data_IF_737888129524
#
_entry.id   IF_737888129524
#
_cell.length_a   1.000
_cell.length_b   1.000
_cell.length_c   1.000
_cell.angle_alpha   90.00
_cell.angle_beta   90.00
_cell.angle_gamma   90.00
#
_symmetry.space_group_name_H-M   'P 1'
#
loop_
_entity.id
_entity.type
_entity.pdbx_description
1 polymer ?
#
# COMPACT_ATOMS: atom_id res chain seq x y z
N UNK A 1 6.46 2.01 8.83
CA UNK A 1 7.67 1.09 9.25
C UNK A 1 8.53 0.99 8.27
N UNK A 2 8.31 0.88 7.06
CA UNK A 2 9.78 -0.06 6.24
C UNK A 2 10.69 1.53 6.22
N UNK A 3 9.52 2.90 5.77
CA UNK A 3 10.66 4.25 5.91
C UNK A 3 11.37 4.24 6.91
N UNK A 4 10.86 3.54 8.08
CA UNK A 4 11.35 3.73 9.68
C UNK A 4 13.21 2.78 9.14
N UNK A 5 13.28 1.89 8.82
CA UNK A 5 13.71 1.49 8.74
C UNK A 5 14.85 1.35 8.00
N UNK A 6 14.62 2.29 6.12
CA UNK A 6 15.79 2.79 6.05
C UNK A 6 16.58 4.13 7.08
N UNK A 7 16.14 4.67 7.44
CA UNK A 7 17.16 5.44 8.55
C UNK A 7 17.52 4.79 9.50
N UNK A 8 17.84 3.52 9.65
CA UNK A 8 19.06 2.53 10.04
C UNK A 8 19.24 1.31 9.75
N UNK A 9 18.65 0.68 8.34
CA UNK A 9 19.32 -0.25 7.65
C UNK A 9 20.10 0.51 6.40
N UNK A 10 20.79 -0.07 5.80
CA UNK A 10 21.20 0.06 3.89
C UNK A 10 20.76 -0.53 3.18
N UNK A 11 18.66 -0.16 3.16
CA UNK A 11 17.89 -0.50 1.98
C UNK A 11 17.43 0.63 0.95
N UNK A 12 17.11 0.43 -0.25
CA UNK A 12 16.38 0.83 -0.87
C UNK A 12 15.02 0.28 -0.69
N UNK A 13 13.89 0.94 -0.42
CA UNK A 13 12.63 0.81 -0.67
C UNK A 13 11.89 1.59 -1.69
N UNK A 14 11.12 0.10 -2.91
CA UNK A 14 10.45 0.97 -3.94
C UNK A 14 8.97 0.47 -4.05
N UNK A 15 8.17 1.24 -3.70
CA UNK A 15 6.76 1.19 -3.47
C UNK A 15 6.42 0.31 -4.87
N UNK A 16 5.19 -0.18 -4.65
CA UNK A 16 4.31 -0.59 -5.73
C UNK A 16 2.77 -0.74 -5.48
N UNK A 17 2.12 -0.27 -5.82
CA UNK A 17 0.48 -0.05 -5.55
C UNK A 17 -0.34 -1.88 -5.55
N UNK A 18 -1.06 -1.67 -4.75
CA UNK A 18 -2.21 -2.65 -5.34
C UNK A 18 -3.53 -2.20 -4.67
N UNK A 19 -4.17 -2.82 -5.31
CA UNK A 19 -5.68 -2.30 -5.04
C UNK A 19 -6.44 -3.16 -4.82
N UNK A 20 -7.14 -3.06 -3.10
CA UNK A 20 -8.37 -3.73 -2.52
C UNK A 20 -9.59 -4.01 -3.36
N UNK A 21 -9.93 -2.73 -4.48
CA UNK A 21 -10.88 -3.22 -5.33
C UNK A 21 -10.56 -4.31 -6.17
N UNK A 22 -9.12 -4.40 -6.95
CA UNK A 22 -9.28 -5.58 -7.89
C UNK A 22 -8.54 -6.86 -7.32
N UNK A 23 -8.19 -6.66 -5.99
CA UNK A 23 -7.88 -8.20 -5.23
C UNK A 23 -9.29 -8.46 -4.91
N UNK A 24 -10.41 -7.68 -5.00
CA UNK A 24 -11.83 -8.26 -4.70
C UNK A 24 -12.98 -8.22 -5.35
N UNK A 25 -12.50 -8.39 -6.74
CA UNK A 25 -13.05 -8.19 -7.87
C UNK A 25 -13.82 -9.36 -8.47
N UNK A 26 -15.06 -9.77 -8.36
CA UNK A 26 -15.77 -11.07 -8.37
C UNK A 26 -15.60 -11.85 -7.72
N UNK A 27 -15.41 -11.39 -6.00
CA UNK A 27 -15.47 -12.05 -4.87
C UNK A 27 -16.97 -11.25 -4.24
N UNK A 28 -17.68 -12.76 -3.15
CA UNK A 28 -18.52 -12.40 -2.42
C UNK A 28 -18.11 -11.83 -1.52
N UNK A 29 -18.39 -10.46 -1.15
CA UNK A 29 -18.43 -9.74 0.05
C UNK A 29 -19.20 -8.97 1.02
N UNK A 30 -19.06 -8.76 2.06
CA UNK A 30 -19.77 -8.03 2.69
C UNK A 30 -20.41 -6.74 2.41
N UNK A 31 -21.43 -6.17 2.33
CA UNK A 31 -22.15 -4.81 1.60
C UNK A 31 -21.43 -4.05 2.09
N UNK A 32 -20.81 -3.92 3.15
CA UNK A 32 -20.34 -2.37 3.73
C UNK A 32 -18.69 -2.71 3.43
N UNK A 33 -18.12 -3.77 3.72
CA UNK A 33 -16.64 -3.94 2.89
C UNK A 33 -16.78 -3.84 1.50
N UNK A 34 -17.68 -4.20 0.73
CA UNK A 34 -17.66 -4.00 -0.44
C UNK A 34 -18.11 -2.16 -0.75
N UNK A 35 -18.51 -1.78 -0.48
CA UNK A 35 -19.04 -0.51 -0.18
C UNK A 35 -17.62 0.44 -0.14
N UNK A 36 -16.78 -0.16 0.51
CA UNK A 36 -15.31 0.35 1.29
C UNK A 36 -14.17 0.26 0.04
N UNK A 37 -14.43 -0.82 -0.73
CA UNK A 37 -13.20 -1.37 -1.32
C UNK A 37 -13.94 -0.55 -2.69
N UNK A 38 -15.13 -0.36 -3.08
CA UNK A 38 -15.44 0.21 -4.63
C UNK A 38 -14.78 1.60 -4.04
N UNK A 39 -14.79 2.37 -3.48
CA UNK A 39 -14.91 3.95 -2.63
C UNK A 39 -12.93 3.66 -2.69
N UNK A 40 -12.57 2.95 -2.31
CA UNK A 40 -11.20 2.74 -2.42
C UNK A 40 -10.66 3.19 -4.33
N UNK A 41 -11.26 2.59 -5.18
CA UNK A 41 -10.81 2.53 -6.68
C UNK A 41 -10.90 4.31 -6.79
N UNK A 42 -11.59 5.03 -6.48
CA UNK A 42 -11.22 6.67 -6.49
C UNK A 42 -9.61 7.09 -6.49
N UNK A 43 -9.01 7.19 -4.90
CA UNK A 43 -7.70 7.27 -4.32
C UNK A 43 -6.55 5.55 -5.09
N UNK A 44 -6.96 4.79 -5.54
CA UNK A 44 -6.18 3.84 -6.38
C UNK A 44 -5.78 4.29 -7.87
N UNK A 45 -7.00 4.55 -8.42
CA UNK A 45 -6.69 5.62 -9.97
C UNK A 45 -5.93 6.85 -9.93
N UNK A 46 -6.26 7.42 -9.15
CA UNK A 46 -5.14 8.82 -9.00
C UNK A 46 -3.83 8.96 -8.30
N UNK A 47 -3.58 7.46 -8.00
CA UNK A 47 -2.67 7.16 -7.47
C UNK A 47 -1.56 6.37 -8.36
N UNK A 48 -2.66 5.68 -8.86
CA UNK A 48 -1.81 4.82 -10.26
C UNK A 48 -1.36 6.01 -11.00
N UNK A 49 -2.12 7.04 -11.34
CA UNK A 49 -1.86 8.10 -12.38
C UNK A 49 0.02 9.15 -12.16
N UNK A 50 -0.28 9.02 -10.58
CA UNK A 50 0.81 9.88 -10.26
C UNK A 50 2.19 8.80 -10.24
N UNK A 51 1.97 7.52 -10.07
CA UNK A 51 2.89 6.23 -10.26
C UNK A 51 3.44 6.20 -11.65
N UNK A 52 2.33 6.61 -12.62
CA UNK A 52 2.82 6.39 -13.97
C UNK A 52 4.02 7.84 -14.01
N UNK A 53 3.10 8.92 -14.14
CA UNK A 53 3.62 10.20 -14.29
C UNK A 53 5.00 10.59 -13.83
N UNK A 54 5.18 10.19 -12.49
CA UNK A 54 5.94 10.79 -11.25
C UNK A 54 6.20 9.72 -10.34
N UNK A 55 7.33 8.41 -11.17
CA UNK A 55 7.43 7.27 -10.30
C UNK A 55 8.14 7.51 -9.30
N UNK A 56 9.32 8.68 -9.22
CA UNK A 56 9.98 9.09 -8.00
C UNK A 56 9.21 9.65 -6.87
N UNK A 57 7.99 10.00 -7.19
CA UNK A 57 7.34 10.70 -6.49
C UNK A 57 6.65 9.77 -5.35
N UNK A 58 6.37 8.63 -5.79
CA UNK A 58 5.46 7.98 -5.16
C UNK A 58 5.24 7.65 -3.76
N UNK A 59 6.28 7.39 -3.35
CA UNK A 59 6.75 6.83 -1.63
C UNK A 59 5.92 8.42 -0.84
N UNK A 60 6.48 9.55 -1.37
CA UNK A 60 6.09 10.76 -0.86
C UNK A 60 4.52 11.25 -0.85
N UNK A 61 3.91 10.48 -2.77
CA UNK A 61 2.51 10.61 -2.41
C UNK A 61 1.64 9.55 -1.87
N UNK A 62 2.35 8.60 -1.25
CA UNK A 62 1.86 7.51 -0.86
C UNK A 62 1.27 7.75 1.03
N UNK A 63 2.52 8.58 1.50
CA UNK A 63 2.23 9.11 2.97
C UNK A 63 1.70 10.75 2.72
N UNK A 64 1.55 11.47 2.21
CA UNK A 64 0.77 12.81 1.80
C UNK A 64 -0.48 12.20 1.96
N UNK A 65 -1.16 11.19 0.96
CA UNK A 65 -2.52 10.79 0.67
C UNK A 65 -3.07 10.10 1.66
N UNK A 66 -2.17 9.01 2.37
CA UNK A 66 -2.32 8.24 3.62
C UNK A 66 -2.63 9.09 4.92
N UNK A 67 -1.95 9.83 4.86
CA UNK A 67 -2.22 10.43 5.71
C UNK A 67 -3.31 11.41 6.29
N UNK A 68 -3.52 11.90 5.23
CA UNK A 68 -5.06 12.30 4.83
C UNK A 68 -6.22 11.55 5.53
N UNK A 69 -6.13 10.67 4.76
CA UNK A 69 -7.18 9.42 4.60
C UNK A 69 -7.15 8.90 5.79
N UNK A 70 -6.21 8.55 6.65
CA UNK A 70 -5.89 7.35 7.62
C UNK A 70 -5.81 8.31 8.96
N UNK A 71 -4.77 9.36 9.23
CA UNK A 71 -4.38 10.24 10.02
C UNK A 71 -5.81 11.09 10.40
N UNK A 72 -5.72 12.12 9.23
CA UNK A 72 -6.74 13.12 9.70
C UNK A 72 -8.09 12.72 9.45
N UNK A 73 -8.50 11.45 8.93
CA UNK A 73 -9.91 10.87 8.58
C UNK A 73 -10.67 11.39 7.77
N UNK A 74 -9.77 12.24 6.46
CA UNK A 74 -10.84 13.10 5.08
C UNK A 74 -11.61 11.55 4.83
N UNK A 75 -12.82 12.12 4.61
CA UNK A 75 -13.51 11.07 3.47
C UNK A 75 -13.89 11.84 2.61
N UNK A 76 -13.47 12.69 2.26
CA UNK A 76 -13.66 13.35 0.66
C UNK A 76 -12.29 13.02 -0.21
N UNK A 77 -12.56 12.02 -0.98
CA UNK A 77 -11.42 11.34 -1.91
C UNK A 77 -10.70 11.96 -2.39
N UNK A 78 -11.41 13.15 -3.27
CA UNK A 78 -11.28 14.13 -4.31
C UNK A 78 -10.52 15.21 -3.11
N UNK A 79 -10.49 15.91 -2.56
CA UNK A 79 -10.30 16.86 -1.67
C UNK A 79 -8.63 16.21 -1.07
N UNK A 80 -8.68 14.87 -0.83
CA UNK A 80 -7.25 14.17 -0.05
C UNK A 80 -6.92 14.42 -1.09
N UNK A 81 -6.99 13.68 -2.63
CA UNK A 81 -5.92 13.82 -4.05
C UNK A 81 -5.78 15.01 -4.41
N UNK A 82 -6.17 16.39 -4.24
CA UNK A 82 -6.46 17.54 -4.65
C UNK A 82 -5.38 18.07 -3.38
N UNK A 83 -5.20 17.98 -2.01
CA UNK A 83 -4.53 18.15 -1.25
C UNK A 83 -3.00 17.70 -1.09
N UNK A 84 -3.04 16.26 -1.43
CA UNK A 84 -1.91 15.78 -1.60
C UNK A 84 -1.10 15.79 -2.55
N UNK A 85 -2.10 16.50 -3.98
CA UNK A 85 -0.99 17.02 -5.59
C UNK A 85 -0.54 18.55 -4.83
N UNK A 86 -0.90 19.40 -4.41
CA UNK A 86 -0.41 20.60 -3.50
C UNK A 86 0.68 20.55 -2.68
N UNK A 87 0.64 19.63 -1.93
CA UNK A 87 1.96 19.20 -0.91
C UNK A 87 3.14 19.01 -1.47
N UNK A 88 2.84 18.29 -2.84
CA UNK A 88 3.80 18.10 -3.42
C UNK A 88 4.21 18.44 -4.74
N UNK A 89 3.21 19.87 -4.76
CA UNK A 89 4.04 20.90 -5.90
C UNK A 89 3.37 20.10 -7.16
N UNK A 90 2.26 19.08 -7.24
CA UNK A 90 1.78 18.31 -8.37
C UNK A 90 0.67 19.65 -8.73
N UNK A 91 0.32 19.12 -9.89
CA UNK A 91 -1.30 19.49 -11.31
C UNK A 91 -2.08 18.78 -10.38
N UNK A 92 -3.06 18.90 -9.24
CA UNK A 92 -4.11 17.69 -9.26
C UNK A 92 -5.41 17.64 -10.09
N UNK A 93 -5.40 18.87 -11.15
CA UNK A 93 -6.38 18.25 -12.63
C UNK A 93 -6.11 17.10 -13.09
N UNK A 94 -4.89 16.62 -13.57
CA UNK A 94 -5.00 15.25 -14.48
C UNK A 94 -4.90 14.16 -13.64
N UNK A 95 -4.76 14.16 -12.48
CA UNK A 95 -4.73 13.26 -11.00
C UNK A 95 -6.12 13.12 -10.65
N UNK A 96 -7.42 14.47 -10.81
CA UNK A 96 -8.62 13.19 -10.55
C UNK A 96 -9.26 13.75 -11.63
N UNK A 97 -8.52 13.71 -12.90
CA UNK A 97 -9.37 13.48 -14.33
C UNK A 97 -8.98 11.56 -14.22
N UNK A 98 -7.93 11.19 -13.91
CA UNK A 98 -7.95 9.94 -13.88
C UNK A 98 -8.80 9.02 -12.61
N UNK A 99 -8.89 9.77 -12.11
CA UNK A 99 -10.24 8.86 -10.74
C UNK A 99 -11.49 9.07 -11.67
N UNK A 100 -11.85 9.60 -13.12
CA UNK A 100 -13.11 9.36 -13.57
C UNK A 100 -13.39 8.51 -14.42
N UNK A 101 -12.42 7.86 -14.56
CA UNK A 101 -12.12 7.14 -16.02
C UNK A 101 -11.75 5.72 -15.61
N UNK A 102 -11.80 4.47 -16.38
CA UNK A 102 -11.21 3.33 -16.24
C UNK A 102 -9.65 2.92 -17.01
N UNK A 103 -9.24 4.58 -16.95
CA UNK A 103 -8.28 4.22 -18.32
C UNK A 103 -6.91 3.53 -17.51
N UNK A 104 -7.34 3.80 -16.08
CA UNK A 104 -5.93 3.11 -15.20
C UNK A 104 -6.35 1.43 -14.76
N UNK A 105 -7.46 1.12 -14.70
CA UNK A 105 -8.10 -0.02 -14.01
C UNK A 105 -6.55 -1.29 -14.75
N UNK A 106 -6.82 -0.95 -16.01
CA UNK A 106 -5.87 -2.69 -15.97
C UNK A 106 -4.44 -2.47 -15.58
N UNK A 107 -3.49 -1.38 -15.59
CA UNK A 107 -2.22 -1.00 -15.17
C UNK A 107 -2.44 -1.74 -13.71
N UNK A 108 -3.58 -1.22 -12.97
CA UNK A 108 -3.94 -1.45 -10.97
C UNK A 108 -4.21 -3.09 -11.32
N UNK A 109 -4.95 -3.68 -12.27
CA UNK A 109 -4.86 -5.12 -12.17
C UNK A 109 -3.65 -5.93 -12.71
N UNK A 110 -2.62 -5.20 -13.04
CA UNK A 110 -1.48 -5.95 -13.89
C UNK A 110 -1.05 -6.06 -12.92
N UNK A 111 -0.72 -4.87 -11.77
CA UNK A 111 -0.01 -4.49 -10.39
C UNK A 111 -0.45 -5.81 -9.88
N UNK A 112 -1.39 -5.63 -9.59
CA UNK A 112 -2.44 -6.78 -8.19
C UNK A 112 -2.20 -7.96 -9.10
N UNK A 113 -2.27 -8.78 -10.07
CA UNK A 113 -1.76 -9.87 -10.22
C UNK A 113 -0.46 -10.24 -9.84
N UNK A 114 0.81 -9.21 -10.43
CA UNK A 114 2.26 -9.21 -10.35
C UNK A 114 2.11 -9.31 -8.80
N UNK A 115 1.80 -8.67 -7.56
CA UNK A 115 1.74 -9.02 -6.28
C UNK A 115 1.25 -10.71 -5.92
N UNK A 116 0.22 -11.22 -6.68
CA UNK A 116 -0.49 -12.39 -6.22
C UNK A 116 0.47 -13.29 -6.94
N UNK A 117 1.25 -13.52 -7.77
CA UNK A 117 2.09 -14.43 -8.50
C UNK A 117 3.01 -14.54 -7.82
N UNK A 118 3.78 -13.40 -6.50
CA UNK A 118 4.75 -13.96 -5.60
C UNK A 118 4.04 -14.52 -4.47
N UNK A 119 2.54 -14.30 -3.83
CA UNK A 119 2.75 -14.81 -2.60
C UNK A 119 1.73 -15.39 -2.76
N UNK A 120 0.62 -15.86 -4.02
CA UNK A 120 -0.68 -16.24 -3.82
C UNK A 120 -1.42 -15.77 -4.25
N UNK A 121 -2.87 -15.88 -4.10
CA UNK A 121 -4.05 -15.02 -4.33
C UNK A 121 -4.94 -14.96 -2.81
N UNK A 122 -4.78 -15.49 -1.90
CA UNK A 122 -5.75 -15.83 -0.85
C UNK A 122 -4.47 -14.79 0.25
N UNK A 123 -4.26 -13.90 -0.02
CA UNK A 123 -4.16 -13.09 1.12
C UNK A 123 -4.05 -11.02 0.55
N UNK A 124 -3.76 -10.33 1.83
CA UNK A 124 -4.00 -9.14 1.19
C UNK A 124 -2.71 -8.71 0.81
N UNK A 125 -3.16 -6.86 1.52
CA UNK A 125 -1.73 -5.82 1.73
C UNK A 125 -1.05 -5.63 3.24
N UNK A 126 -0.09 -5.63 3.17
CA UNK A 126 1.01 -5.21 2.49
C UNK A 126 1.85 -6.90 2.09
N UNK A 127 2.00 -6.43 0.66
CA UNK A 127 2.77 -7.76 0.08
C UNK A 127 4.24 -7.05 0.28
N UNK A 128 5.12 -7.58 0.57
CA UNK A 128 6.61 -7.36 0.91
C UNK A 128 7.67 -8.08 0.15
N UNK A 129 8.57 -7.81 -0.70
CA UNK A 129 9.77 -8.50 -0.99
C UNK A 129 11.06 -8.34 -0.85
N UNK A 130 11.89 -9.33 -0.16
CA UNK A 130 13.15 -9.07 0.11
C UNK A 130 14.46 -10.05 -0.48
N UNK A 131 15.76 -9.48 -1.29
CA UNK A 131 16.14 -10.45 -1.67
C UNK A 131 15.90 -11.52 -2.49
N UNK A 132 14.06 -11.47 -3.58
CA UNK A 132 13.77 -12.04 -4.57
C UNK A 132 12.61 -12.87 -3.62
N UNK A 133 12.48 -13.07 -2.14
CA UNK A 133 11.48 -13.69 -1.53
C UNK A 133 10.35 -12.65 -0.90
N UNK A 134 9.01 -13.44 -1.56
CA UNK A 134 8.01 -12.09 -1.07
C UNK A 134 6.88 -12.88 0.17
N UNK A 135 6.57 -12.02 1.04
CA UNK A 135 5.83 -12.82 2.04
C UNK A 135 4.31 -11.57 1.63
N UNK A 136 3.14 -12.15 2.07
CA UNK A 136 2.12 -11.26 2.56
C UNK A 136 2.87 -10.75 4.11
N UNK A 137 2.53 -9.35 4.23
CA UNK A 137 3.44 -8.82 5.92
C UNK A 137 4.35 -8.48 5.99
N UNK A 138 5.11 -7.82 7.31
CA UNK A 138 4.89 -7.90 8.50
C UNK A 138 3.08 -7.00 8.64
N UNK A 139 2.16 -7.60 9.34
CA UNK A 139 0.79 -6.79 9.24
C UNK A 139 1.53 -6.40 10.64
N UNK A 140 1.52 -5.11 10.82
CA UNK A 140 1.76 -4.73 12.22
C UNK A 140 0.19 -3.21 12.32
N UNK A 141 0.00 -3.48 13.59
CA UNK A 141 -0.96 -2.31 13.83
C UNK A 141 -0.35 -1.05 14.40
N UNK A 142 0.98 -1.12 15.01
CA UNK A 142 1.11 0.22 15.32
C UNK A 142 2.48 0.54 14.67
N UNK A 143 3.48 1.41 13.96
CA UNK A 143 4.29 1.97 13.20
C UNK A 143 5.94 1.83 14.45
N UNK A 144 6.56 0.54 14.94
CA UNK A 144 7.53 0.75 15.15
C UNK A 144 8.69 1.79 14.85
N UNK A 145 9.43 2.48 16.20
CA UNK A 145 10.37 3.21 15.22
C UNK A 145 12.18 3.15 15.35
N UNK A 146 12.79 3.37 14.95
CA UNK A 146 14.18 3.39 14.61
C UNK A 146 14.67 2.29 15.17
N UNK A 147 15.28 1.47 16.16
CA UNK A 147 16.46 0.62 16.15
C UNK A 147 15.02 -0.50 15.94
N UNK A 148 13.82 -0.59 16.76
CA UNK A 148 13.45 -1.40 16.62
C UNK A 148 11.97 -1.75 15.41
N UNK A 149 12.31 -1.19 14.51
CA UNK A 149 12.18 -1.08 13.00
C UNK A 149 12.94 -2.07 12.63
N UNK A 150 14.02 -1.78 12.77
CA UNK A 150 15.25 -1.68 12.06
C UNK A 150 15.28 -3.64 12.20
N UNK A 151 14.96 -3.93 13.98
CA UNK A 151 15.25 -5.40 14.20
C UNK A 151 14.09 -6.04 14.09
N UNK A 152 12.87 -5.73 13.79
CA UNK A 152 11.62 -6.23 13.25
C UNK A 152 12.03 -6.53 11.52
N UNK A 153 12.80 -5.72 10.62
CA UNK A 153 13.07 -5.60 9.60
C UNK A 153 14.05 -6.88 9.63
N UNK A 154 14.77 -7.18 10.26
CA UNK A 154 16.21 -8.23 10.52
C UNK A 154 15.69 -9.50 10.52
N UNK A 155 14.83 -9.61 11.28
CA UNK A 155 14.26 -10.90 11.69
C UNK A 155 13.01 -11.67 10.92
N UNK A 156 12.57 -10.54 9.67
CA UNK A 156 11.75 -10.73 8.31
C UNK A 156 12.22 -11.19 7.42
N UNK A 157 13.58 -10.42 7.45
CA UNK A 157 14.56 -11.00 6.55
C UNK A 157 15.01 -12.63 6.84
N UNK A 158 15.52 -12.71 7.87
CA UNK A 158 15.68 -13.94 8.53
C UNK A 158 14.67 -15.30 7.82
N UNK A 159 13.97 -14.91 8.31
CA UNK A 159 12.79 -15.77 7.45
C UNK A 159 12.43 -15.82 6.12
N UNK A 160 12.60 -14.46 5.46
CA UNK A 160 12.58 -14.55 3.88
C UNK A 160 13.80 -16.00 3.42
N UNK A 161 15.05 -15.43 4.31
CA UNK A 161 15.80 -16.73 3.68
C UNK A 161 15.50 -18.10 3.83
N UNK A 162 15.13 -18.70 4.68
CA UNK A 162 14.97 -20.24 4.77
C UNK A 162 13.79 -20.26 3.75
N UNK A 163 13.88 -21.39 2.57
CA UNK A 163 13.49 -21.79 1.43
C UNK A 163 12.45 -22.36 1.91
N UNK A 164 12.07 -22.83 2.91
CA UNK A 164 11.10 -23.78 4.22
C UNK A 164 10.31 -22.91 4.86
N UNK A 165 10.44 -21.76 4.93
CA UNK A 165 9.27 -20.89 5.45
C UNK A 165 8.44 -20.68 4.87
N UNK A 166 7.18 -20.41 5.45
CA UNK A 166 5.96 -19.84 4.61
C UNK A 166 4.93 -19.34 5.30
N UNK A 167 4.54 -19.65 6.59
CA UNK A 167 3.74 -18.18 7.05
C UNK A 167 4.21 -18.06 8.70
N UNK A 168 3.65 -17.25 9.42
CA UNK A 168 3.58 -16.90 10.91
C UNK A 168 2.51 -16.49 11.00
N UNK A 169 1.71 -16.33 11.77
CA UNK A 169 -0.06 -15.78 12.12
C UNK A 169 -0.28 -16.22 13.49
N UNK A 170 -0.48 -14.93 13.96
CA UNK A 170 -1.18 -14.50 15.54
C UNK A 170 -2.91 -14.10 15.25
N UNK A 171 -3.57 -14.35 15.88
CA UNK A 171 -4.40 -12.98 16.24
C UNK A 171 -4.36 -11.70 16.70
N UNK A 172 -5.18 -11.14 15.94
CA UNK A 172 -5.13 -9.33 16.06
C UNK A 172 -5.86 -9.22 16.58
N UNK A 173 -5.21 -8.44 18.03
CA UNK A 173 -6.48 -7.99 19.02
C UNK A 173 -6.49 -6.90 19.52
N UNK A 174 -5.88 -6.23 18.94
CA UNK A 174 -6.10 -4.27 18.51
C UNK A 174 -6.23 -3.60 17.37
N UNK A 175 -6.73 -2.86 16.94
CA UNK A 175 -7.15 -1.56 15.44
C UNK A 175 -5.82 -1.32 15.38
N UNK A 176 -5.28 -0.98 13.70
CA UNK A 176 -4.30 0.28 13.40
C UNK A 176 -4.32 1.57 14.70
N UNK A 177 -3.14 2.03 14.86
CA UNK A 177 -2.79 2.61 15.93
C UNK A 177 -1.43 3.73 15.02
N UNK A 178 -2.16 5.17 14.82
CA UNK A 178 -1.97 5.98 13.89
C UNK A 178 -1.03 7.48 14.55
N UNK A 179 -0.63 7.04 15.72
CA UNK A 179 0.22 7.59 16.64
C UNK A 179 1.78 7.93 15.98
#
# INVERSE_FOLDING_TARGET
WILEVEKVRDIQVKFHQMSLYMLNEGRDLPEDYRRSTDRGLIPGRGTQHVGAEHPERLAEWYTALGTRIHNEGQKDYEAALTGAAEDLGLDPAPILAATETDAEDERLREKQRAAEELVGNDVGTPVVSFNGTAFFGPVLTRIPRGEEAGRIFDGAVALAEYPYFYEIKRARTTDPQFD
#
